data_IF_711353140377
#
_entry.id   IF_711353140377
#
_cell.length_a   1.000
_cell.length_b   1.000
_cell.length_c   1.000
_cell.angle_alpha   90.00
_cell.angle_beta   90.00
_cell.angle_gamma   90.00
#
_symmetry.space_group_name_H-M   'P 1'
#
loop_
_entity.id
_entity.type
_entity.pdbx_description
1 polymer ?
#
# COMPACT_ATOMS: atom_id res chain seq x y z
N UNK A 1 21.24 -13.10 7.81
CA UNK A 1 19.23 -12.55 8.05
C UNK A 1 18.82 -11.49 6.79
N UNK A 2 17.72 -11.75 5.91
CA UNK A 2 17.58 -11.71 4.86
C UNK A 2 16.96 -9.72 5.07
N UNK A 3 18.29 -9.27 5.04
CA UNK A 3 17.89 -8.14 4.67
C UNK A 3 17.09 -6.96 3.84
N UNK A 4 16.98 -7.81 2.84
CA UNK A 4 16.36 -7.49 1.68
C UNK A 4 14.43 -7.45 1.49
N UNK A 5 14.15 -8.69 2.37
CA UNK A 5 13.01 -9.13 2.89
C UNK A 5 12.10 -8.30 3.44
N UNK A 6 13.32 -8.30 4.65
CA UNK A 6 12.92 -7.18 5.90
C UNK A 6 12.58 -6.03 5.83
N UNK A 7 13.43 -5.09 4.51
CA UNK A 7 13.20 -3.76 4.05
C UNK A 7 12.15 -3.22 3.29
N UNK A 8 11.65 -4.63 2.43
CA UNK A 8 10.77 -4.57 0.99
C UNK A 8 9.36 -4.84 2.10
N UNK A 9 9.00 -5.67 3.14
CA UNK A 9 8.18 -5.63 3.38
C UNK A 9 7.97 -4.52 4.75
N UNK A 10 8.82 -3.98 5.30
CA UNK A 10 8.56 -2.63 6.64
C UNK A 10 8.23 -1.75 5.56
N UNK A 11 8.92 -1.14 3.79
CA UNK A 11 8.55 -0.56 3.70
C UNK A 11 6.86 -0.67 2.67
N UNK A 12 6.64 -1.67 2.20
CA UNK A 12 5.31 -1.89 1.74
C UNK A 12 3.90 -1.87 2.84
N UNK A 13 4.42 -2.21 4.13
CA UNK A 13 3.56 -1.88 5.27
C UNK A 13 3.32 -0.60 5.43
N UNK A 14 4.58 0.33 5.67
CA UNK A 14 4.78 1.70 5.91
C UNK A 14 3.93 2.27 4.89
N UNK A 15 4.15 2.16 3.66
CA UNK A 15 3.24 2.65 2.71
C UNK A 15 1.98 3.09 2.69
N UNK A 16 1.59 1.37 2.83
CA UNK A 16 -0.07 0.86 2.68
C UNK A 16 -0.53 1.93 3.94
N UNK A 17 0.05 1.69 5.46
CA UNK A 17 -0.59 2.84 6.03
C UNK A 17 -0.72 4.17 6.30
N UNK A 18 0.49 4.80 5.65
CA UNK A 18 0.70 6.08 5.00
C UNK A 18 -0.78 6.31 4.02
N UNK A 19 -0.83 5.59 3.13
CA UNK A 19 -2.21 6.00 2.21
C UNK A 19 -3.49 5.51 3.03
N UNK A 20 -3.75 4.92 4.40
CA UNK A 20 -4.95 4.34 4.89
C UNK A 20 -4.90 6.17 5.96
N UNK A 21 -4.21 6.44 6.04
CA UNK A 21 -3.99 7.89 6.89
C UNK A 21 -4.29 8.72 6.18
N UNK A 22 -3.79 8.92 4.64
CA UNK A 22 -4.16 9.91 3.86
C UNK A 22 -6.24 9.61 3.48
N UNK A 23 -6.48 8.19 3.38
CA UNK A 23 -8.10 8.12 3.59
C UNK A 23 -8.34 8.83 4.75
N UNK A 24 -8.52 8.45 5.96
CA UNK A 24 -9.00 8.47 7.01
C UNK A 24 -8.54 10.27 7.14
N UNK A 25 -7.80 11.23 6.88
CA UNK A 25 -7.54 12.68 6.73
C UNK A 25 -8.75 13.03 5.68
N UNK A 26 -8.76 12.88 4.72
CA UNK A 26 -10.16 13.49 3.44
C UNK A 26 -11.34 12.63 4.29
N UNK A 27 -11.54 11.60 4.92
CA UNK A 27 -13.09 11.40 5.48
C UNK A 27 -13.28 12.33 6.80
N UNK A 28 -12.16 12.74 7.62
CA UNK A 28 -12.20 13.29 8.88
C UNK A 28 -12.69 14.79 8.03
N UNK A 29 -12.49 15.45 7.28
CA UNK A 29 -12.35 16.25 6.64
C UNK A 29 -14.18 16.97 6.21
N UNK A 30 -14.58 15.61 5.76
CA UNK A 30 -16.14 15.65 5.62
C UNK A 30 -16.69 16.01 6.97
N UNK A 31 -16.08 15.46 7.78
CA UNK A 31 -17.20 15.77 9.44
C UNK A 31 -18.07 14.52 9.50
N UNK A 32 -18.98 15.26 10.20
CA UNK A 32 -20.02 14.45 10.98
C UNK A 32 -21.16 14.09 10.30
N UNK A 33 -21.13 13.19 8.92
CA UNK A 33 -22.13 12.75 7.73
C UNK A 33 -21.90 11.05 7.96
N UNK A 34 -23.30 10.75 7.32
CA UNK A 34 -23.21 9.14 6.98
C UNK A 34 -22.36 9.10 5.48
N UNK A 35 -22.01 7.70 5.38
CA UNK A 35 -21.34 7.68 4.24
C UNK A 35 -21.88 7.50 2.77
N UNK A 36 -23.36 7.05 3.52
CA UNK A 36 -24.25 7.12 1.92
C UNK A 36 -24.47 5.53 1.44
N UNK A 37 -23.58 4.56 2.02
CA UNK A 37 -23.37 3.48 1.58
C UNK A 37 -22.23 2.61 2.04
N UNK A 38 -22.00 1.39 1.67
CA UNK A 38 -20.39 0.80 2.16
C UNK A 38 -19.32 1.29 1.48
N UNK A 39 -19.81 1.38 0.19
CA UNK A 39 -18.75 2.31 -0.84
C UNK A 39 -18.88 3.73 -0.93
N UNK A 40 -17.84 4.44 -0.54
CA UNK A 40 -17.85 6.02 -1.00
C UNK A 40 -16.71 6.67 -1.55
N UNK A 41 -16.67 7.79 -1.69
CA UNK A 41 -15.48 8.43 -2.13
C UNK A 41 -14.97 9.52 -0.95
N UNK A 42 -13.60 9.20 -0.18
CA UNK A 42 -13.39 9.70 0.42
C UNK A 42 -12.51 11.26 0.46
N UNK A 43 -13.03 11.35 -0.78
CA UNK A 43 -12.61 13.16 -1.28
C UNK A 43 -14.15 13.26 -1.57
N UNK A 44 -14.87 14.55 -0.85
CA UNK A 44 -16.03 14.99 -1.22
C UNK A 44 -15.87 15.76 -2.44
N UNK A 45 -17.53 16.42 -2.60
CA UNK A 45 -17.94 17.66 -3.43
C UNK A 45 -16.62 18.54 -3.00
N UNK A 46 -15.95 19.62 -4.08
CA UNK A 46 -15.97 19.22 -5.75
C UNK A 46 -15.68 18.26 -6.55
N UNK A 47 -15.27 16.97 -5.88
CA UNK A 47 -14.39 16.28 -6.33
C UNK A 47 -15.51 14.83 -6.78
N UNK A 48 -15.09 15.07 -8.73
CA UNK A 48 -15.83 14.12 -9.64
C UNK A 48 -15.09 12.67 -9.83
N UNK A 49 -15.50 11.35 -9.19
CA UNK A 49 -14.70 10.48 -9.56
C UNK A 49 -13.97 10.34 -10.79
N UNK A 50 -14.70 10.66 -12.20
CA UNK A 50 -14.47 10.57 -13.38
C UNK A 50 -13.26 11.91 -14.23
N UNK A 51 -13.59 12.51 -13.07
CA UNK A 51 -13.05 13.54 -13.66
C UNK A 51 -10.92 13.85 -13.15
N UNK A 52 -11.15 13.45 -12.04
CA UNK A 52 -9.76 13.54 -11.40
C UNK A 52 -8.79 12.29 -11.36
N UNK A 53 -7.88 12.71 -11.21
CA UNK A 53 -7.18 11.26 -11.82
C UNK A 53 -6.81 10.41 -10.31
N UNK A 54 -7.35 10.69 -9.00
CA UNK A 54 -7.11 9.71 -7.96
C UNK A 54 -8.56 9.51 -7.91
N UNK A 55 -9.90 9.73 -8.58
CA UNK A 55 -10.63 8.87 -9.06
C UNK A 55 -11.42 9.04 -7.87
N UNK A 56 -11.46 10.28 -6.62
CA UNK A 56 -11.87 10.53 -5.55
C UNK A 56 -11.62 9.78 -4.57
N UNK A 57 -10.64 8.90 -4.63
CA UNK A 57 -9.85 8.40 -3.21
C UNK A 57 -11.26 7.47 -2.92
N UNK A 58 -11.76 6.01 -3.65
CA UNK A 58 -12.45 5.20 -3.30
C UNK A 58 -12.30 4.30 -1.61
N UNK A 59 -13.29 4.10 -1.40
CA UNK A 59 -13.17 3.73 0.14
C UNK A 59 -14.67 2.65 0.18
N UNK A 60 -14.15 2.13 1.20
CA UNK A 60 -15.11 1.61 1.75
C UNK A 60 -15.05 1.26 3.45
N UNK A 61 -16.29 1.42 3.93
CA UNK A 61 -16.56 1.26 5.27
C UNK A 61 -17.68 0.38 5.65
N UNK A 62 -17.70 -0.21 6.91
CA UNK A 62 -19.08 -0.85 7.63
C UNK A 62 -19.11 0.42 8.60
N UNK A 63 -18.72 1.06 9.02
CA UNK A 63 -19.21 2.40 10.43
C UNK A 63 -19.93 3.30 9.30
N UNK A 64 -21.43 3.80 9.07
CA UNK A 64 -21.92 4.49 8.81
C UNK A 64 -21.63 5.99 8.86
N UNK A 65 -20.83 6.56 9.36
CA UNK A 65 -20.20 7.95 9.62
C UNK A 65 -18.83 8.06 9.27
N UNK A 66 -18.35 9.26 8.49
CA UNK A 66 -17.94 9.58 7.60
C UNK A 66 -16.29 10.26 8.94
N UNK A 67 -16.89 11.19 9.96
CA UNK A 67 -16.10 11.46 10.65
C UNK A 67 -15.02 10.18 11.51
N UNK A 68 -16.12 9.21 12.29
CA UNK A 68 -15.62 8.28 12.80
C UNK A 68 -14.77 7.07 12.13
N UNK A 69 -15.40 7.04 10.62
CA UNK A 69 -14.60 5.89 9.77
C UNK A 69 -13.27 6.56 9.88
N UNK A 70 -13.12 7.97 9.33
CA UNK A 70 -11.91 8.58 9.33
C UNK A 70 -10.73 8.67 9.98
N UNK A 71 -11.24 8.94 11.72
CA UNK A 71 -10.36 8.61 12.81
C UNK A 71 -10.25 7.03 13.41
N UNK A 72 -11.06 6.09 12.84
CA UNK A 72 -10.54 4.62 12.52
C UNK A 72 -9.65 4.30 11.81
N UNK A 73 -9.26 4.68 10.62
CA UNK A 73 -8.93 4.69 9.16
C UNK A 73 -7.45 5.19 9.87
N UNK A 74 -7.61 6.51 10.31
CA UNK A 74 -6.04 7.09 10.39
C UNK A 74 -5.11 6.03 12.19
N UNK A 75 -5.73 5.76 12.96
CA UNK A 75 -5.30 5.06 13.92
C UNK A 75 -5.19 3.75 13.48
N UNK A 76 -5.76 2.83 12.45
CA UNK A 76 -5.52 1.32 12.01
C UNK A 76 -4.47 1.45 11.13
N UNK A 77 -3.99 2.78 10.49
CA UNK A 77 -3.05 3.25 9.16
C UNK A 77 -1.66 3.19 10.06
N UNK A 78 -1.82 4.49 11.29
CA UNK A 78 -0.66 4.55 12.20
C UNK A 78 -0.07 2.62 12.65
N UNK A 79 -1.03 2.37 13.35
CA UNK A 79 -0.94 1.27 13.62
C UNK A 79 -0.18 -0.17 12.83
N UNK A 80 -0.56 0.09 11.69
CA UNK A 80 0.06 -0.64 10.63
C UNK A 80 1.46 0.08 10.08
N UNK A 81 1.79 1.30 10.54
CA UNK A 81 3.19 2.02 10.14
C UNK A 81 3.98 1.74 11.42
N UNK A 82 3.50 1.75 12.66
CA UNK A 82 4.15 1.24 13.55
C UNK A 82 4.66 -0.48 13.64
N UNK A 83 3.79 -0.97 13.11
CA UNK A 83 3.75 -2.33 13.29
C UNK A 83 5.01 -2.82 12.06
N UNK A 84 4.82 -1.82 11.11
CA UNK A 84 5.72 -2.13 9.61
C UNK A 84 7.08 -1.91 10.37
N UNK A 85 7.35 -0.74 10.98
CA UNK A 85 8.91 -0.23 11.43
C UNK A 85 9.27 -1.16 12.02
N UNK A 86 8.55 -1.42 13.23
CA UNK A 86 8.88 -2.16 14.30
C UNK A 86 8.84 -3.89 14.33
N UNK A 87 8.07 -4.56 13.78
CA UNK A 87 7.24 -5.82 13.98
C UNK A 87 7.32 -6.62 12.64
N UNK A 88 7.66 -6.10 11.80
CA UNK A 88 7.83 -6.79 10.32
C UNK A 88 8.52 -8.04 9.75
N UNK A 89 9.88 -8.15 10.90
CA UNK A 89 9.87 -9.39 10.91
C UNK A 89 9.79 -10.33 12.23
N UNK A 90 9.06 -10.28 12.81
CA UNK A 90 8.25 -11.52 14.27
C UNK A 90 7.53 -12.05 13.13
N UNK A 91 7.66 -13.52 14.13
CA UNK A 91 6.70 -15.08 13.36
C UNK A 91 5.58 -14.66 13.19
N UNK A 92 4.58 -13.75 14.02
CA UNK A 92 3.13 -13.90 13.52
C UNK A 92 2.72 -11.98 12.80
N UNK A 93 4.16 -11.31 11.93
CA UNK A 93 4.49 -10.58 11.36
C UNK A 93 3.32 -10.47 9.91
N UNK A 94 3.34 -11.66 9.73
CA UNK A 94 2.29 -11.69 8.20
C UNK A 94 1.16 -11.54 8.79
N UNK A 95 1.07 -12.36 9.33
CA UNK A 95 -1.02 -12.00 9.85
C UNK A 95 -1.24 -11.16 10.51
N UNK A 96 -0.20 -10.70 11.42
CA UNK A 96 -1.13 -9.07 11.75
C UNK A 96 -1.05 -8.13 11.01
N UNK A 97 -0.21 -8.19 9.68
CA UNK A 97 -0.38 -7.40 8.32
C UNK A 97 -1.24 -7.51 7.60
N UNK A 98 -1.42 -8.92 7.37
CA UNK A 98 -3.12 -9.11 6.80
C UNK A 98 -4.71 -8.74 7.18
N UNK A 99 -4.24 -9.02 8.78
CA UNK A 99 -5.36 -8.61 9.53
C UNK A 99 -5.50 -7.31 9.62
N UNK A 100 -4.32 -6.62 9.79
CA UNK A 100 -4.20 -4.51 9.96
C UNK A 100 -5.05 -4.10 8.77
N UNK A 101 -4.41 -5.07 7.45
CA UNK A 101 -4.78 -4.68 6.28
C UNK A 101 -6.38 -4.41 5.92
N UNK A 102 -7.01 -5.85 5.91
CA UNK A 102 -8.34 -5.68 6.15
C UNK A 102 -9.23 -4.83 7.19
N UNK A 103 -8.33 -4.98 8.03
CA UNK A 103 -9.31 -3.86 8.77
C UNK A 103 -9.33 -2.49 8.75
N UNK A 104 -8.40 -2.38 7.94
CA UNK A 104 -8.00 -0.83 7.49
C UNK A 104 -8.56 -0.51 5.94
N UNK A 105 -9.35 -1.41 5.31
CA UNK A 105 -10.27 -1.80 4.11
C UNK A 105 -11.66 -1.20 5.08
N UNK A 106 -11.99 -2.10 6.46
CA UNK A 106 -13.54 -2.31 6.63
C UNK A 106 -13.60 -0.54 7.64
N UNK A 107 -12.93 -0.42 7.43
CA UNK A 107 -13.13 1.06 8.49
C UNK A 107 -12.72 2.64 7.61
N UNK A 108 -12.54 2.39 6.32
CA UNK A 108 -12.33 3.58 5.53
C UNK A 108 -11.33 3.62 4.64
N UNK A 109 -10.12 3.28 5.07
CA UNK A 109 -8.46 3.52 4.86
C UNK A 109 -8.45 2.79 3.31
N UNK A 110 -9.17 2.58 2.46
CA UNK A 110 -9.28 2.37 0.85
C UNK A 110 -8.59 1.09 0.27
N UNK A 111 -9.01 0.82 -1.19
CA UNK A 111 -8.99 -0.80 -1.56
C UNK A 111 -7.21 -0.83 -1.78
N UNK A 112 -6.21 0.33 -2.03
CA UNK A 112 -4.87 0.40 -2.22
C UNK A 112 -4.19 -0.22 -1.38
N UNK A 113 -4.37 0.35 0.16
CA UNK A 113 -3.57 -0.35 1.41
C UNK A 113 -4.05 -1.47 1.57
N UNK A 114 -4.80 -2.06 1.27
CA UNK A 114 -5.17 -3.21 1.53
C UNK A 114 -3.95 -4.38 0.40
N UNK A 115 -4.44 -4.23 -0.48
CA UNK A 115 -3.55 -4.96 -1.45
C UNK A 115 -1.49 -5.27 -1.59
N UNK A 116 -1.17 -3.81 -1.19
CA UNK A 116 0.00 -3.55 -0.72
C UNK A 116 0.10 -4.00 0.83
N UNK A 117 -0.84 -4.04 1.78
CA UNK A 117 -0.43 -4.65 3.20
C UNK A 117 -0.69 -6.09 2.84
N UNK A 118 -1.16 -6.69 2.11
CA UNK A 118 -1.04 -8.30 1.73
C UNK A 118 0.01 -8.48 1.03
N UNK A 119 0.25 -7.93 0.34
CA UNK A 119 1.85 -7.83 -0.61
C UNK A 119 3.34 -7.87 0.44
N UNK A 120 3.25 -6.85 2.01
CA UNK A 120 3.93 -6.74 2.68
C UNK A 120 3.63 -8.05 3.87
N UNK A 121 2.29 -8.97 3.86
CA UNK A 121 2.20 -9.69 4.62
C UNK A 121 2.80 -11.60 4.02
N UNK A 122 3.34 -11.20 2.50
CA UNK A 122 3.16 -11.97 1.91
C UNK A 122 4.96 -12.11 1.86
N UNK A 123 5.31 -11.01 2.10
CA UNK A 123 6.89 -10.64 1.86
C UNK A 123 7.48 -11.21 3.36
N UNK A 124 6.67 -10.33 4.71
CA UNK A 124 7.37 -11.14 5.83
C UNK A 124 7.06 -12.58 6.06
N UNK A 125 6.08 -13.10 5.48
CA UNK A 125 6.21 -14.74 5.62
C UNK A 125 6.87 -15.49 5.51
N UNK A 126 7.89 -14.64 4.35
CA UNK A 126 9.06 -15.24 3.70
C UNK A 126 10.35 -15.34 4.57
N UNK A 127 10.09 -14.06 5.49
CA UNK A 127 11.78 -13.83 6.22
C UNK A 127 12.64 -14.84 6.76
N UNK A 128 11.56 -15.66 7.52
CA UNK A 128 12.23 -16.87 8.15
C UNK A 128 12.24 -18.41 7.56
N UNK A 129 11.29 -18.32 6.29
CA UNK A 129 11.84 -19.68 5.44
C UNK A 129 12.73 -20.00 4.32
N UNK A 130 13.49 -21.28 4.27
CA UNK A 130 14.20 -21.77 3.48
C UNK A 130 13.86 -21.22 2.03
N UNK A 131 14.48 -20.78 1.34
CA UNK A 131 14.54 -20.37 -0.21
C UNK A 131 15.05 -20.93 -1.17
N UNK A 132 13.90 -21.99 -2.07
CA UNK A 132 14.71 -22.69 -2.92
C UNK A 132 15.62 -21.83 -3.97
N UNK A 133 17.10 -22.64 -4.58
CA UNK A 133 17.35 -22.18 -5.73
C UNK A 133 16.96 -21.77 -6.79
N UNK A 134 16.65 -20.91 -7.37
CA UNK A 134 16.19 -20.71 -8.92
C UNK A 134 16.96 -20.61 -9.97
N UNK A 135 16.42 -20.70 -11.22
CA UNK A 135 17.37 -20.27 -12.61
C UNK A 135 17.62 -19.25 -12.83
N UNK A 136 18.02 -19.04 -13.89
CA UNK A 136 18.90 -17.53 -14.55
C UNK A 136 17.57 -16.00 -14.17
N UNK A 137 16.25 -16.91 -14.45
CA UNK A 137 14.85 -15.53 -14.62
C UNK A 137 15.38 -15.00 -13.39
N UNK A 138 15.86 -15.61 -12.02
CA UNK A 138 15.71 -14.88 -10.51
C UNK A 138 17.39 -14.04 -10.51
N UNK A 139 18.15 -14.31 -11.21
CA UNK A 139 19.59 -13.69 -10.81
C UNK A 139 18.92 -12.19 -11.51
N UNK A 140 18.34 -12.30 -12.61
CA UNK A 140 18.07 -10.76 -13.19
C UNK A 140 16.64 -10.23 -12.29
N UNK A 141 15.57 -10.31 -11.63
CA UNK A 141 14.87 -10.29 -10.92
C UNK A 141 15.75 -9.37 -9.57
N UNK A 142 16.26 -10.46 -8.67
CA UNK A 142 17.02 -9.89 -8.01
C UNK A 142 18.12 -8.84 -8.06
N UNK A 143 18.49 -8.63 -8.77
CA UNK A 143 19.29 -7.23 -9.79
C UNK A 143 17.98 -6.07 -9.58
N UNK A 144 17.01 -6.13 -9.65
CA UNK A 144 16.15 -4.87 -9.44
C UNK A 144 15.86 -4.43 -8.44
N UNK A 145 16.25 -5.27 -7.35
CA UNK A 145 16.07 -4.60 -6.18
C UNK A 145 16.92 -4.13 -5.69
N UNK A 146 17.03 -2.12 -5.15
CA UNK A 146 15.68 -2.18 -4.39
C UNK A 146 14.81 -0.70 -5.34
N UNK A 147 14.85 -0.72 -6.78
CA UNK A 147 14.38 -0.12 -7.40
C UNK A 147 13.37 0.03 -7.34
N UNK A 148 12.30 -0.77 -7.51
CA UNK A 148 10.71 -0.47 -7.51
C UNK A 148 10.35 0.20 -6.04
N UNK A 149 11.08 -0.42 -4.60
CA UNK A 149 10.68 0.35 -3.32
C UNK A 149 10.94 2.17 -4.11
N UNK A 150 12.40 2.54 -4.55
CA UNK A 150 12.41 3.50 -4.57
C UNK A 150 11.13 4.38 -5.19
N UNK A 151 11.09 3.87 -6.19
CA UNK A 151 9.95 4.25 -7.78
C UNK A 151 8.89 4.88 -6.47
N UNK A 152 8.31 3.31 -6.15
CA UNK A 152 6.62 3.56 -5.14
C UNK A 152 7.13 4.97 -3.76
N UNK A 153 8.40 5.31 -3.60
CA UNK A 153 8.72 6.15 -2.91
C UNK A 153 8.82 7.75 -3.15
N UNK A 154 8.98 8.19 -4.75
CA UNK A 154 8.56 8.88 -5.51
C UNK A 154 7.70 9.01 -6.03
N UNK A 155 6.70 8.06 -6.12
CA UNK A 155 5.31 7.88 -6.64
C UNK A 155 4.32 8.55 -5.97
N UNK A 156 3.97 8.03 -4.68
CA UNK A 156 3.59 8.65 -3.73
C UNK A 156 3.28 10.42 -3.68
N UNK A 157 4.30 11.29 -3.33
CA UNK A 157 3.64 12.29 -3.66
C UNK A 157 3.98 13.04 -5.11
N UNK A 158 5.10 12.43 -5.92
CA UNK A 158 5.25 12.59 -7.36
C UNK A 158 3.76 12.61 -8.27
N UNK A 159 2.99 11.52 -7.46
CA UNK A 159 1.33 11.52 -8.25
C UNK A 159 0.48 12.75 -8.15
N UNK A 160 0.69 12.70 -7.01
CA UNK A 160 -0.20 14.30 -6.74
C UNK A 160 0.37 15.54 -7.27
N UNK A 161 1.75 15.61 -7.30
CA UNK A 161 2.40 17.02 -8.07
C UNK A 161 1.93 16.94 -9.25
N UNK A 162 2.21 16.07 -10.12
CA UNK A 162 1.90 15.72 -11.38
C UNK A 162 0.33 15.66 -11.74
N UNK A 163 -0.87 15.33 -10.94
CA UNK A 163 -2.18 15.62 -11.01
C UNK A 163 -2.11 16.89 -10.88
N UNK A 164 -1.52 17.67 -10.10
CA UNK A 164 -2.05 19.24 -9.70
C UNK A 164 -1.67 19.80 -11.17
N UNK A 165 -0.28 19.35 -11.64
CA UNK A 165 -0.30 20.15 -13.14
C UNK A 165 -0.72 19.73 -14.77
N UNK A 166 -1.37 18.27 -14.25
CA UNK A 166 -1.43 17.57 -15.64
C UNK A 166 -2.21 16.76 -15.28
N UNK A 167 -3.47 16.99 -14.77
CA UNK A 167 -4.75 16.56 -14.17
C UNK A 167 -5.52 15.33 -15.52
N UNK A 168 -5.35 16.18 -16.49
CA UNK A 168 -5.88 15.43 -17.81
C UNK A 168 -4.89 14.57 -18.24
N UNK A 169 -3.95 14.55 -18.39
CA UNK A 169 -2.65 13.29 -18.74
C UNK A 169 -2.67 12.66 -18.04
N UNK A 170 -2.49 12.10 -16.52
CA UNK A 170 -3.31 11.64 -15.41
C UNK A 170 -4.36 10.80 -15.70
N UNK A 171 -5.26 11.28 -16.01
CA UNK A 171 -6.00 10.97 -15.92
C UNK A 171 -6.98 10.17 -16.72
N UNK A 172 -6.29 10.22 -18.39
CA UNK A 172 -6.22 9.58 -19.03
C UNK A 172 -5.17 8.16 -19.10
N UNK A 173 -3.69 8.32 -18.45
CA UNK A 173 -2.95 7.03 -18.54
C UNK A 173 -3.46 6.72 -17.38
N UNK A 174 -4.85 6.92 -16.47
CA UNK A 174 -4.71 6.48 -14.93
C UNK A 174 -4.64 5.34 -15.03
N UNK A 175 -6.01 4.63 -15.25
CA UNK A 175 -5.90 2.89 -15.57
C UNK A 175 -4.65 1.89 -15.53
N UNK A 176 -3.94 2.94 -16.74
CA UNK A 176 -2.16 2.37 -16.94
C UNK A 176 -1.40 2.40 -15.29
N UNK A 177 -0.97 4.13 -15.30
CA UNK A 177 -0.52 4.07 -14.24
C UNK A 177 -0.73 3.38 -12.60
N UNK A 178 -2.32 3.23 -12.44
CA UNK A 178 -2.58 2.35 -11.39
C UNK A 178 -2.33 0.69 -11.89
N UNK A 179 -1.95 0.12 -12.71
CA UNK A 179 -1.95 -1.25 -12.83
C UNK A 179 -0.48 -0.79 -12.72
N UNK A 180 0.63 -0.43 -13.40
CA UNK A 180 1.92 0.14 -13.38
C UNK A 180 3.01 -0.04 -11.76
N UNK A 181 1.88 1.30 -11.17
CA UNK A 181 2.64 1.69 -9.65
C UNK A 181 2.37 0.98 -8.64
N UNK A 182 0.83 1.28 -8.44
CA UNK A 182 -0.03 0.83 -7.52
C UNK A 182 -0.51 -0.99 -7.45
N UNK A 183 -0.18 -1.51 -8.50
CA UNK A 183 -0.33 -3.26 -9.01
C UNK A 183 1.19 -3.97 -8.65
N UNK A 184 1.73 -3.18 -10.11
CA UNK A 184 2.77 -3.82 -10.72
C UNK A 184 4.30 -3.77 -9.73
N UNK A 185 4.71 -2.37 -9.28
CA UNK A 185 5.95 -2.51 -8.25
C UNK A 185 5.60 -2.93 -6.59
N UNK A 186 4.57 -2.88 -6.07
CA UNK A 186 4.35 -3.80 -4.92
C UNK A 186 5.16 -4.87 -5.20
N UNK A 187 4.27 -5.80 -5.98
CA UNK A 187 4.59 -7.11 -6.23
C UNK A 187 5.33 -7.90 -7.11
N UNK A 188 6.54 -6.35 -7.65
CA UNK A 188 7.98 -6.73 -7.91
C UNK A 188 8.56 -6.65 -6.99
N UNK A 189 8.55 -5.67 -6.18
CA UNK A 189 9.29 -5.24 -5.03
C UNK A 189 9.64 -6.52 -3.93
N UNK A 190 8.26 -6.88 -3.72
CA UNK A 190 8.00 -8.62 -3.14
C UNK A 190 9.10 -9.94 -3.56
N UNK A 191 8.81 -9.86 -5.17
CA UNK A 191 9.55 -10.96 -5.59
C UNK A 191 11.26 -10.72 -5.92
N UNK A 192 11.63 -9.56 -6.36
CA UNK A 192 12.59 -8.67 -6.43
C UNK A 192 13.68 -9.06 -4.69
N UNK A 193 12.72 -8.76 -3.38
CA UNK A 193 13.52 -9.06 -2.36
C UNK A 193 13.05 -10.50 -2.25
N UNK A 194 12.62 -11.69 -2.23
CA UNK A 194 12.89 -13.02 -2.67
C UNK A 194 14.16 -13.46 -3.37
N UNK A 195 14.12 -12.37 -4.37
CA UNK A 195 15.14 -13.12 -5.37
C UNK A 195 16.54 -12.64 -4.64
N UNK A 196 16.92 -11.32 -3.95
CA UNK A 196 18.05 -10.97 -3.48
C UNK A 196 18.30 -11.50 -2.68
N UNK A 197 17.48 -11.96 -1.60
CA UNK A 197 16.93 -12.76 -0.34
C UNK A 197 18.30 -14.43 -1.06
N UNK A 198 17.92 -15.04 -1.72
CA UNK A 198 18.76 -16.26 -2.12
C UNK A 198 19.73 -16.06 -2.41
N UNK A 199 20.28 -15.03 -2.94
CA UNK A 199 22.00 -14.64 -3.24
C UNK A 199 22.83 -14.16 -2.50
N UNK A 200 21.98 -13.58 -1.27
CA UNK A 200 22.55 -13.25 -0.24
C UNK A 200 23.06 -14.84 0.76
N UNK A 201 22.01 -15.49 0.64
CA UNK A 201 22.51 -17.15 1.36
C UNK A 201 23.39 -17.64 0.56
N UNK A 202 23.70 -17.88 -0.90
CA UNK A 202 24.81 -18.87 -1.45
C UNK A 202 25.74 -18.18 -1.68
N UNK A 203 26.39 -17.06 -1.27
CA UNK A 203 27.91 -16.20 -0.93
C UNK A 203 27.88 -15.99 0.96
#
# INVERSE_FOLDING_TARGET
>A
MNNSLRISSSFLGIYAGLIAIQHGIFEISLGDHATGGLMFNAIGPPCQPEMVWHACFPAMSLIPNLLITGIAAVMVGLLLVVWAAAFAWRVYGALLFGGLSLLALLVGGGFVPVFIGLVAAFTSSRINKPVRSGGLGWRFVSRLWPWPLVLMAFWMPGSWLLGHFFNAALLSAGGLLFLIFDISLPILSAVSAVGRSKIQKDN
#
